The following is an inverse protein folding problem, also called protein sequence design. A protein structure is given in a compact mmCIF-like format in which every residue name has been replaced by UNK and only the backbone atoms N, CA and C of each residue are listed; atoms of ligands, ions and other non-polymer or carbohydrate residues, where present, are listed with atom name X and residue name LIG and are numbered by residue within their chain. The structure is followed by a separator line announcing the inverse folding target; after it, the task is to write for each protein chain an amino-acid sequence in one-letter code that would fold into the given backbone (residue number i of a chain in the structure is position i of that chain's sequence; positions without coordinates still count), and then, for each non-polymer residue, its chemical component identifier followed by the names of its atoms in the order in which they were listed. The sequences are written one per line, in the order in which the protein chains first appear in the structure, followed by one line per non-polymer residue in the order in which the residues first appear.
data_IF_375404828146
#
_entry.id   IF_375404828146
#
_cell.length_a   1.000
_cell.length_b   1.000
_cell.length_c   1.000
_cell.angle_alpha   90.00
_cell.angle_beta   90.00
_cell.angle_gamma   90.00
#
_symmetry.space_group_name_H-M   'P 1'
#
loop_
_entity.id
_entity.type
_entity.pdbx_description
1 polymer ?
#
# COMPACT_ATOMS: atom_id res chain seq x y z
N UNK A 1 8.95 -12.05 28.26
CA UNK A 1 8.62 -10.12 28.40
C UNK A 1 7.43 -9.68 28.35
N UNK A 2 7.06 -8.50 28.69
CA UNK A 2 5.63 -7.89 28.68
C UNK A 2 5.65 -7.38 27.50
N UNK A 3 4.82 -7.93 26.57
CA UNK A 3 4.71 -7.23 25.18
C UNK A 3 3.46 -6.16 25.05
N UNK A 4 4.42 -4.68 24.35
CA UNK A 4 3.42 -3.59 24.82
C UNK A 4 2.40 -2.95 23.80
N UNK A 5 2.07 -3.14 24.45
CA UNK A 5 0.94 -2.32 22.79
C UNK A 5 0.31 -0.87 22.89
N UNK A 6 -0.45 -0.65 21.99
CA UNK A 6 -0.89 1.00 22.49
C UNK A 6 -1.66 1.30 23.33
N UNK A 7 -2.67 0.47 23.97
CA UNK A 7 -2.95 0.80 24.64
C UNK A 7 -2.47 0.85 26.64
N UNK A 8 -1.72 -0.62 26.53
CA UNK A 8 -0.67 -0.71 27.63
C UNK A 8 0.31 0.08 27.85
N UNK A 9 0.85 0.79 26.45
CA UNK A 9 2.13 1.86 26.75
C UNK A 9 1.71 3.05 27.59
N UNK A 10 0.66 3.37 26.13
CA UNK A 10 -0.20 5.07 26.41
C UNK A 10 -1.15 4.66 27.88
N UNK A 11 -1.57 3.89 28.85
CA UNK A 11 -2.54 3.56 29.64
C UNK A 11 -3.92 4.10 29.09
N UNK A 12 -4.23 3.70 27.76
CA UNK A 12 -5.47 4.08 27.35
C UNK A 12 -6.63 2.60 27.90
N UNK A 13 -7.49 3.13 28.55
CA UNK A 13 -8.69 2.00 28.60
C UNK A 13 -8.90 1.13 27.30
N UNK A 14 -8.25 -0.55 27.19
CA UNK A 14 -8.97 -0.82 25.80
C UNK A 14 -10.19 -0.85 25.10
N UNK A 15 -11.01 -0.50 26.07
CA UNK A 15 -12.72 -0.11 25.81
C UNK A 15 -12.89 1.34 24.78
N UNK A 16 -11.56 1.77 25.09
CA UNK A 16 -12.19 3.11 24.68
C UNK A 16 -11.41 2.81 23.05
N UNK A 17 -10.35 1.85 22.51
CA UNK A 17 -9.97 1.75 20.99
C UNK A 17 -11.22 1.12 20.54
N UNK A 18 -11.67 -0.39 21.57
CA UNK A 18 -13.16 -0.82 20.62
C UNK A 18 -14.18 0.09 20.48
N UNK A 19 -14.35 0.92 20.98
CA UNK A 19 -15.21 2.10 20.89
C UNK A 19 -15.08 2.54 19.61
N UNK A 20 -13.50 2.79 19.70
CA UNK A 20 -13.57 3.66 18.41
C UNK A 20 -13.06 3.01 17.08
N UNK A 21 -12.93 1.33 17.22
CA UNK A 21 -13.22 0.83 15.79
C UNK A 21 -11.70 0.71 15.66
N UNK A 22 -10.50 1.40 16.47
CA UNK A 22 -9.62 1.16 16.43
C UNK A 22 -8.36 -0.16 16.75
N UNK A 23 -7.54 -0.57 16.00
CA UNK A 23 -6.58 -2.14 16.74
C UNK A 23 -5.39 -1.52 17.38
N UNK A 24 -5.65 -2.35 18.60
CA UNK A 24 -4.43 -2.17 19.30
C UNK A 24 -3.21 -2.89 19.13
N UNK A 25 -2.45 -2.20 18.22
CA UNK A 25 -1.05 -2.78 17.83
C UNK A 25 -0.01 -3.23 18.94
N UNK A 26 1.13 -4.23 18.81
CA UNK A 26 1.99 -4.47 19.35
C UNK A 26 3.04 -3.06 18.62
N UNK A 27 3.91 -2.84 19.76
CA UNK A 27 4.66 -1.37 19.79
C UNK A 27 6.48 -2.15 19.05
N UNK A 28 6.72 -3.24 19.84
CA UNK A 28 7.95 -4.20 19.90
C UNK A 28 7.92 -5.32 18.47
N UNK A 29 7.10 -5.39 18.11
CA UNK A 29 6.60 -6.44 16.78
C UNK A 29 5.41 -6.23 16.05
N UNK A 30 5.35 -6.66 14.85
CA UNK A 30 4.41 -6.35 14.10
C UNK A 30 3.20 -7.19 14.37
N UNK A 31 2.03 -6.85 14.13
CA UNK A 31 0.72 -7.07 14.26
C UNK A 31 0.85 -8.24 13.14
N UNK A 32 0.39 -9.71 12.78
CA UNK A 32 -0.35 -9.93 11.94
C UNK A 32 -1.33 -9.33 10.74
N UNK A 33 -1.64 -8.30 10.72
CA UNK A 33 -2.89 -8.14 9.87
C UNK A 33 -1.78 -7.04 9.09
N UNK A 34 -3.12 -6.55 7.63
CA UNK A 34 -2.66 -6.31 6.40
C UNK A 34 -3.61 -5.04 6.05
N UNK A 35 -3.57 -3.72 5.44
CA UNK A 35 -4.31 -3.35 4.87
C UNK A 35 -4.57 -3.44 3.61
N UNK A 36 -6.12 -3.94 3.33
CA UNK A 36 -6.47 -4.43 2.09
C UNK A 36 -6.98 -3.10 1.43
N UNK A 37 -6.58 -2.39 0.53
CA UNK A 37 -6.89 -1.19 -0.16
C UNK A 37 -8.36 -1.91 -0.70
N UNK A 38 -9.03 -2.51 -0.74
CA UNK A 38 -10.57 -2.58 -1.20
C UNK A 38 -11.29 -2.78 -0.07
N UNK A 39 -10.82 -2.63 0.84
CA UNK A 39 -11.85 -2.67 2.03
C UNK A 39 -11.80 -0.73 2.46
N UNK A 40 -10.98 -0.40 1.82
CA UNK A 40 -10.60 1.34 2.30
C UNK A 40 -12.78 1.59 2.24
N UNK A 41 -13.35 1.92 0.91
CA UNK A 41 -14.45 2.48 0.57
C UNK A 41 -15.94 1.91 1.42
N UNK A 42 -15.30 0.35 2.55
CA UNK A 42 -16.33 -0.44 3.18
C UNK A 42 -15.92 0.32 5.00
N UNK A 43 -14.96 1.20 4.86
CA UNK A 43 -14.68 1.21 6.43
C UNK A 43 -15.56 2.66 6.60
N UNK A 44 -15.68 2.08 8.27
CA UNK A 44 -16.59 3.38 8.99
C UNK A 44 -16.14 4.17 9.29
N UNK A 45 -14.71 4.96 9.11
CA UNK A 45 -14.30 5.83 9.58
C UNK A 45 -14.00 6.86 7.76
N UNK A 46 -14.73 7.87 7.66
CA UNK A 46 -15.07 8.63 6.86
C UNK A 46 -13.44 9.13 6.09
N UNK A 47 -12.49 9.12 6.88
CA UNK A 47 -10.74 9.40 6.24
C UNK A 47 -10.55 8.36 5.52
N UNK A 48 -11.17 6.82 6.11
CA UNK A 48 -10.55 5.78 5.25
C UNK A 48 -11.16 5.59 4.33
N UNK A 49 -12.83 5.88 4.67
CA UNK A 49 -13.64 5.78 3.38
C UNK A 49 -13.73 6.51 2.25
N UNK A 50 -13.44 8.12 2.61
CA UNK A 50 -13.71 8.99 1.31
C UNK A 50 -12.40 9.26 0.93
N UNK A 51 -11.35 9.67 1.92
CA UNK A 51 -9.90 10.63 1.82
C UNK A 51 -8.99 9.52 0.83
N UNK A 52 -8.72 8.53 1.74
CA UNK A 52 -7.75 7.12 1.74
C UNK A 52 -8.21 6.43 0.65
N UNK A 53 -9.48 6.52 0.07
CA UNK A 53 -10.32 5.38 -1.06
C UNK A 53 -9.64 6.63 -2.37
N UNK A 54 -10.24 7.91 -2.19
CA UNK A 54 -9.87 8.80 -3.29
C UNK A 54 -8.44 8.96 -3.79
N UNK A 55 -7.68 8.82 -2.54
CA UNK A 55 -5.97 9.02 -2.38
C UNK A 55 -5.41 8.22 -3.69
N UNK A 56 -6.01 6.54 -3.14
CA UNK A 56 -5.55 5.52 -3.65
C UNK A 56 -5.99 5.27 -4.83
N UNK A 57 -7.29 5.48 -5.46
CA UNK A 57 -7.63 5.61 -6.62
C UNK A 57 -7.27 6.75 -7.63
N UNK A 58 -6.91 8.02 -7.22
CA UNK A 58 -6.24 9.43 -8.35
C UNK A 58 -4.70 8.67 -8.53
N UNK A 59 -4.07 8.30 -7.90
CA UNK A 59 -2.83 7.46 -7.97
C UNK A 59 -2.75 6.59 -8.33
N UNK A 60 -3.68 5.31 -8.55
CA UNK A 60 -3.46 4.51 -10.03
C UNK A 60 -3.59 5.15 -10.96
N UNK A 61 -4.81 5.64 -10.96
CA UNK A 61 -5.64 6.38 -11.98
C UNK A 61 -4.50 7.23 -13.08
N UNK A 62 -3.41 7.82 -12.05
CA UNK A 62 -2.42 8.49 -12.64
C UNK A 62 -1.32 7.70 -13.21
N UNK A 63 -1.00 6.44 -12.33
CA UNK A 63 -0.10 5.97 -12.84
C UNK A 63 -0.25 4.96 -14.10
N UNK A 64 -2.12 4.33 -14.64
CA UNK A 64 -2.30 4.24 -14.95
C UNK A 64 -2.29 5.07 -16.82
N UNK A 65 -2.94 6.26 -16.48
CA UNK A 65 -2.65 7.32 -17.66
C UNK A 65 -1.27 7.66 -18.21
N UNK A 66 -0.16 7.40 -17.16
CA UNK A 66 1.34 7.60 -17.46
C UNK A 66 1.53 6.09 -18.54
N UNK A 67 1.33 4.86 -18.18
CA UNK A 67 1.56 3.83 -18.67
C UNK A 67 1.25 3.63 -20.03
N UNK A 68 -0.12 4.05 -20.21
CA UNK A 68 -1.04 3.93 -21.47
C UNK A 68 -0.53 5.52 -22.43
N UNK A 69 0.22 6.33 -22.06
CA UNK A 69 0.75 6.85 -22.56
C UNK A 69 2.46 6.63 -22.95
N UNK A 70 3.07 5.66 -22.58
CA UNK A 70 4.01 5.49 -22.50
C UNK A 70 4.50 4.66 -24.15
N UNK A 71 5.15 4.67 -24.56
CA UNK A 71 6.01 4.04 -25.91
C UNK A 71 6.55 2.77 -25.86
N UNK A 72 7.68 3.24 -24.57
CA UNK A 72 8.79 2.28 -24.38
C UNK A 72 8.99 2.23 -23.01
N UNK A 73 9.00 1.11 -22.56
CA UNK A 73 9.00 0.16 -21.28
C UNK A 73 10.16 0.64 -20.70
N UNK A 74 10.90 1.45 -20.67
CA UNK A 74 12.22 2.09 -19.51
C UNK A 74 12.21 3.46 -19.26
N UNK A 75 13.14 4.23 -18.68
CA UNK A 75 13.64 5.25 -18.07
C UNK A 75 14.09 6.57 -19.14
N UNK A 76 14.30 5.80 -20.25
CA UNK A 76 14.60 6.82 -21.69
C UNK A 76 12.85 7.22 -21.81
N UNK A 77 11.91 6.94 -21.93
CA UNK A 77 10.45 7.13 -21.65
C UNK A 77 10.03 8.25 -20.62
N UNK A 78 9.33 9.60 -20.57
CA UNK A 78 9.04 10.42 -19.58
C UNK A 78 8.50 10.00 -18.93
N UNK A 79 7.31 8.91 -19.29
CA UNK A 79 5.91 9.04 -19.07
C UNK A 79 6.16 7.45 -18.07
N UNK A 80 6.90 6.98 -18.48
CA UNK A 80 7.60 5.71 -17.76
C UNK A 80 8.34 6.31 -16.69
N UNK A 81 9.49 7.18 -16.79
CA UNK A 81 9.80 7.11 -15.59
C UNK A 81 9.24 8.28 -14.57
N UNK A 82 8.09 9.09 -14.90
CA UNK A 82 7.09 9.54 -13.78
C UNK A 82 6.47 8.48 -13.07
N UNK A 83 5.92 7.29 -14.10
CA UNK A 83 5.09 6.37 -13.42
C UNK A 83 5.42 5.82 -12.45
N UNK A 84 6.87 4.95 -12.74
CA UNK A 84 8.07 4.85 -11.62
C UNK A 84 7.81 5.29 -10.85
N UNK A 85 8.03 7.00 -10.54
CA UNK A 85 8.40 7.49 -9.47
C UNK A 85 7.47 7.24 -8.52
N UNK A 86 5.86 7.58 -9.17
CA UNK A 86 4.99 7.41 -8.38
C UNK A 86 4.39 6.05 -7.96
N UNK A 87 4.94 4.84 -8.29
CA UNK A 87 4.96 3.85 -7.90
C UNK A 87 6.12 3.47 -6.91
N UNK A 88 6.88 3.93 -7.02
CA UNK A 88 8.19 4.09 -5.73
C UNK A 88 7.44 4.13 -4.46
N UNK A 89 7.30 2.93 -3.67
CA UNK A 89 6.57 3.11 -2.43
C UNK A 89 8.22 2.60 -1.62
N UNK A 90 8.16 3.16 -0.36
CA UNK A 90 9.53 2.83 0.73
C UNK A 90 8.74 1.87 1.81
N UNK A 91 9.05 0.91 2.29
CA UNK A 91 8.68 0.78 3.59
C UNK A 91 8.31 1.23 4.47
N UNK A 92 7.55 1.38 5.31
CA UNK A 92 6.69 2.47 6.74
C UNK A 92 6.73 1.50 7.79
N UNK A 93 7.92 1.58 8.94
CA UNK A 93 8.39 0.87 9.83
C UNK A 93 7.88 1.44 10.95
N UNK A 94 6.98 1.65 11.10
CA UNK A 94 5.89 2.87 12.04
C UNK A 94 4.24 2.32 12.49
N UNK A 95 3.63 1.86 11.41
CA UNK A 95 2.38 1.01 11.38
C UNK A 95 2.39 -0.79 12.58
N UNK A 96 3.32 -0.99 12.80
CA UNK A 96 3.88 -1.91 13.15
C UNK A 96 2.49 -3.07 12.49
N UNK A 97 2.33 -3.07 11.58
CA UNK A 97 1.92 -4.20 10.56
C UNK A 97 2.95 -4.93 10.09
N UNK A 98 2.35 -6.36 9.80
CA UNK A 98 2.88 -6.95 8.93
C UNK A 98 3.98 -8.74 9.41
N UNK A 99 4.83 -9.11 8.76
CA UNK A 99 5.47 -10.26 9.13
C UNK A 99 6.38 -10.18 10.01
N UNK A 100 6.68 -8.52 9.96
CA UNK A 100 8.13 -8.54 10.65
C UNK A 100 8.48 -9.08 12.21
N UNK A 101 9.33 -9.83 12.99
CA UNK A 101 10.34 -9.97 14.32
C UNK A 101 10.77 -8.57 14.62
N UNK A 102 11.46 -7.44 13.77
CA UNK A 102 11.82 -6.81 13.51
C UNK A 102 11.62 -5.63 12.26
N UNK A 103 11.43 -4.18 12.63
CA UNK A 103 10.97 -3.16 11.86
C UNK A 103 11.92 -2.82 10.47
N UNK A 104 11.85 -3.93 10.12
CA UNK A 104 12.93 -3.93 8.60
C UNK A 104 12.43 -5.30 7.63
N UNK A 105 11.13 -4.59 6.87
CA UNK A 105 10.45 -5.66 6.17
C UNK A 105 11.29 -5.69 4.37
N UNK A 106 10.24 -6.16 3.48
CA UNK A 106 11.05 -5.53 1.86
C UNK A 106 10.11 -5.31 1.68
N UNK A 107 10.21 -3.48 1.57
CA UNK A 107 9.71 -3.00 0.48
C UNK A 107 9.82 -3.16 -0.57
N UNK A 108 9.41 -2.77 -1.73
CA UNK A 108 9.51 -2.55 -3.28
C UNK A 108 10.90 -1.81 -3.65
N UNK A 109 11.49 -3.18 -3.52
CA UNK A 109 12.91 -3.08 -4.30
C UNK A 109 13.30 -2.50 -5.96
N UNK A 110 13.99 -1.83 -6.17
CA UNK A 110 14.17 -1.04 -7.35
C UNK A 110 13.75 -2.52 -8.61
N UNK A 111 13.80 -4.11 -8.36
CA UNK A 111 14.22 -4.80 -9.38
C UNK A 111 12.48 -4.88 -9.74
N UNK A 112 11.95 -5.41 -8.53
CA UNK A 112 10.40 -5.81 -8.04
C UNK A 112 9.84 -4.57 -8.77
N UNK A 113 10.37 -3.11 -8.25
CA UNK A 113 9.17 -1.86 -9.28
C UNK A 113 9.54 -2.18 -10.65
N UNK A 114 10.49 -2.19 -11.21
CA UNK A 114 10.57 -2.16 -12.91
C UNK A 114 10.20 -3.59 -13.67
N UNK A 115 9.66 -4.52 -12.85
CA UNK A 115 9.02 -5.80 -13.35
C UNK A 115 7.41 -5.77 -12.86
N UNK A 116 7.16 -4.99 -11.90
CA UNK A 116 6.11 -4.79 -11.80
C UNK A 116 5.27 -3.73 -12.74
N UNK A 117 5.85 -2.64 -12.42
CA UNK A 117 6.15 -1.51 -13.76
C UNK A 117 5.81 -2.03 -15.14
N UNK A 118 6.34 -2.94 -15.84
CA UNK A 118 6.53 -3.99 -17.00
C UNK A 118 5.51 -4.57 -17.12
N UNK A 119 4.85 -4.99 -15.78
CA UNK A 119 3.45 -6.27 -16.12
C UNK A 119 1.91 -5.15 -16.07
N UNK A 120 2.51 -4.09 -15.31
CA UNK A 120 1.32 -3.13 -15.40
C UNK A 120 1.22 -2.39 -17.17
N UNK A 121 1.95 -1.95 -17.39
CA UNK A 121 2.26 -1.48 -18.65
C UNK A 121 1.73 -2.48 -19.85
N UNK A 122 2.06 -3.83 -19.98
CA UNK A 122 1.14 -4.86 -20.85
C UNK A 122 -0.30 -4.86 -20.43
N UNK A 123 -0.70 -4.68 -19.29
CA UNK A 123 -2.21 -4.96 -18.59
C UNK A 123 -3.15 -3.92 -19.57
N UNK A 124 -2.71 -2.64 -19.13
CA UNK A 124 -3.12 -1.33 -19.41
C UNK A 124 -2.99 -1.54 -20.63
N UNK A 125 -1.90 -1.98 -21.87
CA UNK A 125 -1.61 -1.78 -23.56
C UNK A 125 -2.64 -3.13 -23.77
N UNK A 126 -3.61 -3.86 -22.94
CA UNK A 126 -4.61 -5.05 -23.35
C UNK A 126 -6.15 -3.90 -22.84
N UNK A 127 -6.45 -2.77 -23.04
CA UNK A 127 -7.51 -1.90 -22.62
C UNK A 127 -8.04 -2.57 -21.30
N UNK A 128 -7.16 -2.94 -19.96
CA UNK A 128 -7.21 -2.68 -18.51
C UNK A 128 -6.53 -1.21 -17.67
N UNK A 129 -8.15 -0.59 -17.74
CA UNK A 129 -7.65 0.64 -16.58
C UNK A 129 -8.13 0.57 -15.45
N UNK A 130 -8.61 -0.37 -14.71
CA UNK A 130 -8.83 -0.55 -13.24
C UNK A 130 -7.84 -0.23 -12.67
N UNK A 131 -8.04 1.07 -11.23
CA UNK A 131 -7.11 0.94 -10.29
C UNK A 131 -6.89 -0.16 -9.40
N UNK A 132 -8.13 -1.14 -9.24
CA UNK A 132 -7.80 -1.93 -8.48
C UNK A 132 -6.95 -3.24 -9.09
N UNK A 133 -6.48 -2.90 -10.55
CA UNK A 133 -5.34 -3.44 -11.53
C UNK A 133 -4.39 -3.78 -10.18
N UNK A 134 -3.93 -3.73 -9.23
CA UNK A 134 -2.95 -3.58 -8.77
C UNK A 134 -3.07 -5.15 -7.63
N UNK A 135 -4.08 -5.38 -7.01
CA UNK A 135 -4.86 -6.53 -6.64
C UNK A 135 -4.55 -8.29 -7.41
N UNK A 136 -4.98 -7.60 -8.98
CA UNK A 136 -4.52 -8.39 -10.04
C UNK A 136 -3.39 -8.92 -10.37
N UNK A 137 -2.47 -8.03 -10.00
CA UNK A 137 -0.85 -7.53 -10.21
C UNK A 137 -0.35 -8.51 -9.65
N UNK A 138 -0.87 -8.81 -8.05
CA UNK A 138 0.06 -9.00 -7.24
C UNK A 138 -0.42 -10.92 -7.06
N UNK A 139 -1.08 -11.64 -7.93
CA UNK A 139 -1.42 -12.82 -8.78
C UNK A 139 -0.48 -13.18 -9.39
N UNK A 140 0.25 -12.12 -10.26
CA UNK A 140 1.05 -12.39 -11.33
C UNK A 140 2.92 -12.23 -10.96
N UNK A 141 3.09 -11.39 -10.42
CA UNK A 141 4.01 -11.00 -9.61
C UNK A 141 4.59 -11.83 -8.38
N UNK A 142 5.53 -12.52 -8.87
CA UNK A 142 5.90 -12.95 -7.79
C UNK A 142 7.11 -12.20 -6.55
N UNK A 143 6.62 -12.21 -5.65
CA UNK A 143 7.50 -11.21 -4.48
C UNK A 143 6.40 -9.85 -4.16
N UNK A 144 5.19 -9.88 -4.84
CA UNK A 144 4.28 -9.29 -4.04
C UNK A 144 3.51 -10.07 -2.88
N UNK A 145 3.65 -9.44 -2.24
CA UNK A 145 2.02 -10.01 -0.84
C UNK A 145 1.40 -9.45 -0.15
N UNK A 146 1.05 -9.98 0.44
CA UNK A 146 -0.12 -8.93 1.72
C UNK A 146 0.51 -7.64 2.70
N UNK A 147 2.09 -7.88 2.80
CA UNK A 147 2.92 -7.35 3.33
C UNK A 147 3.08 -5.74 2.43
N UNK A 148 3.72 -5.91 0.98
CA UNK A 148 4.14 -4.65 0.32
C UNK A 148 2.66 -4.28 -0.39
N UNK A 149 1.31 -4.82 -0.54
CA UNK A 149 -0.08 -4.72 -0.38
C UNK A 149 -0.51 -3.32 0.60
N UNK A 150 -0.11 -3.85 1.62
CA UNK A 150 -0.63 -2.80 2.92
C UNK A 150 0.45 -1.63 3.02
N UNK A 151 1.63 -2.12 2.58
CA UNK A 151 2.64 -1.07 2.93
C UNK A 151 2.60 -0.06 1.96
N UNK A 152 2.61 -0.29 0.58
CA UNK A 152 2.10 0.28 -0.59
C UNK A 152 0.90 1.26 -0.56
N UNK A 153 -0.28 0.81 -0.08
CA UNK A 153 -1.33 1.34 0.44
C UNK A 153 -1.62 2.09 1.66
N UNK A 154 -0.46 2.26 2.65
CA UNK A 154 -0.27 2.76 3.74
C UNK A 154 0.48 4.25 2.82
N UNK A 155 1.89 4.12 2.10
CA UNK A 155 2.53 4.93 1.54
C UNK A 155 1.50 5.95 0.84
N UNK A 156 0.78 5.45 -0.15
CA UNK A 156 -0.52 6.47 -0.75
C UNK A 156 -1.28 7.24 -0.32
N UNK A 157 -2.04 6.31 0.81
CA UNK A 157 -3.27 6.92 1.56
C UNK A 157 -2.72 8.19 2.56
N UNK A 158 -1.52 7.71 3.50
CA UNK A 158 -1.02 8.22 4.48
C UNK A 158 -1.29 9.88 4.24
N UNK A 159 -0.93 10.63 3.64
CA UNK A 159 -0.97 12.09 2.99
C UNK A 159 -2.19 12.82 2.86
N UNK A 160 -3.67 11.84 3.09
CA UNK A 160 -4.73 12.14 2.99
C UNK A 160 -5.66 11.63 4.30
N UNK A 161 -4.66 10.86 5.40
CA UNK A 161 -4.98 11.07 6.45
C UNK A 161 -5.12 11.96 7.45
#
# INVERSE_FOLDING_TARGET
KKIDTISSYFKIPPSILDQLDVVDVLLESDTLLFIDPMLLPESKHSEMKDDADQKYIDTFTKIIKLLSACKIDNDSDIAWRTAKKLFSFSEIGWTCLGYGSSAKGSGFGPQLVNNTMKTAHQIVSMDIDDPDLFMVMSLFEEGIGADRISDMTTNIIFDAL
#
